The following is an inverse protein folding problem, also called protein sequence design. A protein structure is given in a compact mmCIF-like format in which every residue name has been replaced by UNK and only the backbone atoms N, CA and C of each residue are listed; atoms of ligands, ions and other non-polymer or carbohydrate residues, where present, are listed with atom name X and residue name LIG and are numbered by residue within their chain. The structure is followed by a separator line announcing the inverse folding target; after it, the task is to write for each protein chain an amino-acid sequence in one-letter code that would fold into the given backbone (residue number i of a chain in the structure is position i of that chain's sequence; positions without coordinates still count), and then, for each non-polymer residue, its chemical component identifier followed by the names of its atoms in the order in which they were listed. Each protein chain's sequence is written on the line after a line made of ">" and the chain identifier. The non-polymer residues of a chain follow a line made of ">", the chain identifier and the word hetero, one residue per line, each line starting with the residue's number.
data_IF_607666172167
#
_entry.id   IF_607666172167
#
_cell.length_a   1.000
_cell.length_b   1.000
_cell.length_c   1.000
_cell.angle_alpha   90.00
_cell.angle_beta   90.00
_cell.angle_gamma   90.00
#
_symmetry.space_group_name_H-M   'P 1'
#
loop_
_entity.id
_entity.type
_entity.pdbx_description
1 polymer ?
#
# COMPACT_ATOMS: atom_id res chain seq x y z
N UNK A 1 9.68 1.17 -21.80
CA UNK A 1 10.76 0.01 -21.61
C UNK A 1 9.80 -0.57 -20.62
N UNK A 2 9.71 -2.10 -20.34
CA UNK A 2 9.13 -3.21 -19.59
C UNK A 2 9.22 -3.00 -17.85
N UNK A 3 9.58 -2.24 -17.63
CA UNK A 3 9.94 -1.71 -16.35
C UNK A 3 9.20 -0.88 -16.04
N UNK A 4 8.54 0.07 -16.84
CA UNK A 4 7.68 1.11 -16.50
C UNK A 4 6.72 0.63 -16.64
N UNK A 5 6.35 -0.25 -17.89
CA UNK A 5 5.01 -0.63 -18.42
C UNK A 5 4.47 -1.61 -17.23
N UNK A 6 5.74 -2.26 -16.43
CA UNK A 6 5.29 -3.21 -15.49
C UNK A 6 4.55 -2.49 -14.11
N UNK A 7 5.71 -1.37 -13.94
CA UNK A 7 4.82 -0.50 -13.10
C UNK A 7 3.44 0.10 -12.86
N UNK A 8 3.23 0.49 -14.28
CA UNK A 8 1.72 1.05 -14.51
C UNK A 8 0.69 -0.09 -14.41
N UNK A 9 0.90 -0.88 -15.11
CA UNK A 9 0.16 -2.16 -14.80
C UNK A 9 -0.48 -2.51 -13.21
N UNK A 10 0.49 -3.02 -12.65
CA UNK A 10 0.32 -2.80 -11.29
C UNK A 10 -0.44 -1.89 -10.42
N UNK A 11 -0.33 -0.41 -10.60
CA UNK A 11 -0.37 0.98 -10.33
C UNK A 11 -1.96 0.64 -10.42
N UNK A 12 -2.20 0.17 -11.96
CA UNK A 12 -4.93 0.16 -12.24
C UNK A 12 -4.99 -1.14 -11.57
N UNK A 13 -3.82 -2.02 -11.26
CA UNK A 13 -4.83 -3.27 -11.31
C UNK A 13 -4.90 -3.89 -9.51
N UNK A 14 -3.54 -3.73 -8.96
CA UNK A 14 -3.18 -4.31 -8.21
C UNK A 14 -2.29 -3.49 -7.41
N UNK A 15 -2.63 -2.22 -6.87
CA UNK A 15 -1.67 -1.15 -6.23
C UNK A 15 -0.75 -2.07 -5.55
N UNK A 16 1.08 -1.86 -5.26
CA UNK A 16 1.77 -2.35 -4.54
C UNK A 16 3.00 -1.09 -4.22
N UNK A 17 3.54 -1.00 -2.74
CA UNK A 17 4.51 -0.11 -2.23
C UNK A 17 5.77 -0.65 -3.22
N UNK A 18 6.62 0.76 -3.59
CA UNK A 18 7.97 0.18 -4.37
C UNK A 18 8.73 -0.70 -4.12
N UNK A 19 8.93 -0.83 -2.57
CA UNK A 19 9.65 -2.30 -2.20
C UNK A 19 9.34 -3.74 -3.10
N UNK A 20 7.97 -3.85 -2.95
CA UNK A 20 7.46 -5.34 -3.58
C UNK A 20 7.28 -5.25 -5.29
N UNK A 21 7.15 -3.90 -5.45
CA UNK A 21 7.34 -3.70 -6.92
C UNK A 21 9.13 -3.66 -7.31
N UNK A 22 9.57 -3.22 -6.55
CA UNK A 22 11.18 -3.83 -7.13
C UNK A 22 11.90 -5.39 -6.89
N UNK A 23 10.66 -6.04 -5.98
CA UNK A 23 11.31 -7.18 -6.09
C UNK A 23 10.63 -8.01 -7.19
N UNK A 24 9.32 -7.64 -7.77
CA UNK A 24 8.85 -8.39 -8.79
C UNK A 24 9.92 -8.20 -10.23
N UNK A 25 10.12 -6.54 -10.00
CA UNK A 25 11.38 -6.46 -11.60
C UNK A 25 12.62 -7.05 -11.88
N UNK A 26 12.75 -7.48 -10.39
CA UNK A 26 14.23 -8.32 -9.53
C UNK A 26 13.91 -9.55 -10.17
N UNK A 27 12.88 -10.46 -9.87
CA UNK A 27 12.26 -11.24 -10.40
C UNK A 27 12.43 -11.62 -11.36
N UNK A 28 12.29 -10.67 -12.29
CA UNK A 28 11.64 -11.14 -13.85
C UNK A 28 13.09 -10.66 -14.60
N UNK A 29 14.09 -10.96 -14.05
CA UNK A 29 15.70 -10.33 -14.62
C UNK A 29 15.35 -8.88 -14.93
N UNK A 30 14.71 -7.99 -14.46
CA UNK A 30 15.34 -6.26 -14.70
C UNK A 30 16.46 -6.27 -13.69
N UNK A 31 17.50 -5.51 -14.80
CA UNK A 31 18.68 -5.02 -13.77
C UNK A 31 17.89 -3.93 -12.56
N UNK A 32 19.14 -3.76 -11.59
CA UNK A 32 18.80 -3.26 -10.35
C UNK A 32 18.81 -2.24 -10.10
N UNK A 33 19.37 -1.35 -11.30
CA UNK A 33 18.92 0.07 -11.43
C UNK A 33 18.40 0.47 -12.31
N UNK A 34 17.93 -0.24 -12.91
CA UNK A 34 16.32 -0.23 -13.65
C UNK A 34 14.86 -0.57 -13.13
N UNK A 35 15.66 -1.75 -12.20
CA UNK A 35 14.29 -1.39 -11.36
C UNK A 35 13.69 -0.42 -10.04
N UNK A 36 14.88 -0.08 -9.82
CA UNK A 36 15.14 1.23 -8.74
C UNK A 36 14.17 2.37 -9.44
N UNK A 37 14.73 2.97 -10.53
CA UNK A 37 14.49 3.84 -11.52
C UNK A 37 12.97 4.07 -11.71
N UNK A 38 12.68 2.77 -12.01
CA UNK A 38 10.98 2.49 -12.00
C UNK A 38 10.32 2.49 -11.02
N UNK A 39 10.57 2.21 -10.60
CA UNK A 39 9.62 2.62 -8.73
C UNK A 39 9.93 4.13 -8.23
N UNK A 40 10.41 4.21 -9.02
CA UNK A 40 10.70 6.03 -8.06
C UNK A 40 9.18 6.83 -8.69
N UNK A 41 8.70 6.84 -9.60
CA UNK A 41 7.39 7.24 -10.26
C UNK A 41 6.19 6.87 -9.23
N UNK A 42 6.25 6.16 -8.25
CA UNK A 42 4.98 5.81 -7.51
C UNK A 42 4.99 6.14 -6.52
N UNK A 43 4.09 6.95 -6.08
CA UNK A 43 3.53 7.80 -5.13
C UNK A 43 3.29 6.47 -3.78
N UNK A 44 3.91 6.04 -3.27
CA UNK A 44 3.73 4.88 -2.34
C UNK A 44 2.63 5.81 -1.50
N UNK A 45 2.35 6.96 -0.76
CA UNK A 45 1.30 7.39 0.07
C UNK A 45 0.34 7.20 -0.35
N UNK A 46 -0.16 7.53 -1.79
CA UNK A 46 -1.13 7.58 -2.80
C UNK A 46 -1.81 6.34 -2.87
N UNK A 47 -0.84 5.42 -3.21
CA UNK A 47 -1.33 3.77 -3.32
C UNK A 47 -1.52 3.10 -2.54
N UNK A 48 -1.02 3.51 -0.57
CA UNK A 48 -0.97 2.96 0.35
C UNK A 48 -2.53 3.60 1.25
N UNK A 49 -3.16 4.60 0.86
CA UNK A 49 -4.52 5.03 0.93
C UNK A 49 -5.35 4.72 0.06
N UNK A 50 -5.25 4.10 -1.26
CA UNK A 50 -6.54 3.59 -2.32
C UNK A 50 -6.46 2.41 -1.75
N UNK A 51 -5.32 1.74 -0.77
CA UNK A 51 -5.58 -0.10 -1.04
C UNK A 51 -5.92 0.18 0.43
N UNK A 52 -5.39 1.08 1.44
CA UNK A 52 -6.49 0.84 2.43
C UNK A 52 -7.60 1.07 2.71
N UNK A 53 -8.54 1.67 1.94
CA UNK A 53 -9.62 2.36 1.76
C UNK A 53 -10.62 0.99 1.37
N UNK A 54 -10.12 0.62 0.19
CA UNK A 54 -10.42 -0.80 -0.27
C UNK A 54 -10.26 -2.17 0.93
N UNK A 55 -9.66 -1.79 1.56
CA UNK A 55 -9.69 -3.32 3.04
C UNK A 55 -10.07 -3.23 3.79
N UNK A 56 -10.52 -1.90 4.12
CA UNK A 56 -11.21 -1.13 5.70
C UNK A 56 -12.84 -1.77 5.84
N UNK A 57 -13.63 -1.88 4.58
CA UNK A 57 -14.75 -2.20 4.18
C UNK A 57 -14.73 -3.33 5.42
N UNK A 58 -13.87 -4.31 5.19
CA UNK A 58 -14.12 -6.13 5.63
C UNK A 58 -13.69 -6.14 6.90
N UNK A 59 -12.80 -4.57 7.32
CA UNK A 59 -12.37 -4.48 9.09
C UNK A 59 -13.46 -3.68 9.92
N UNK A 60 -14.58 -3.52 9.26
CA UNK A 60 -15.80 -2.40 9.86
C UNK A 60 -15.96 -3.31 11.20
N UNK A 61 -16.37 -2.44 12.17
CA UNK A 61 -16.98 -3.26 13.41
C UNK A 61 -15.75 -3.78 14.32
N UNK A 62 -14.44 -3.56 14.42
CA UNK A 62 -13.34 -4.21 15.00
C UNK A 62 -12.88 -2.91 15.83
N UNK A 63 -12.38 -3.26 17.16
CA UNK A 63 -11.90 -2.02 17.71
C UNK A 63 -10.47 -1.89 17.15
N UNK A 64 -9.80 -0.72 17.46
CA UNK A 64 -8.86 0.09 17.00
C UNK A 64 -7.71 -0.15 16.87
N UNK A 65 -7.09 -1.28 18.11
CA UNK A 65 -5.88 -1.62 18.19
C UNK A 65 -6.01 -2.97 16.69
N UNK A 66 -6.74 -4.02 16.90
CA UNK A 66 -7.28 -5.22 15.70
C UNK A 66 -7.51 -4.54 14.82
N UNK A 67 -8.18 -3.40 13.93
CA UNK A 67 -8.13 -2.73 12.84
C UNK A 67 -6.72 -2.63 12.09
N UNK A 68 -6.05 -1.71 13.17
CA UNK A 68 -4.61 -1.42 13.34
C UNK A 68 -3.24 -2.58 12.49
N UNK A 69 -3.79 -3.83 13.47
CA UNK A 69 -2.86 -4.61 13.26
C UNK A 69 -2.79 -5.43 12.08
N UNK A 70 -4.77 -5.38 11.44
CA UNK A 70 -4.85 -6.42 10.70
C UNK A 70 -4.47 -5.27 9.58
N UNK A 71 -5.11 -4.35 9.38
CA UNK A 71 -4.64 -3.57 7.85
C UNK A 71 -3.29 -3.07 7.64
N UNK A 72 -2.62 -2.82 8.82
CA UNK A 72 -0.81 -2.52 8.54
C UNK A 72 -0.51 -3.68 8.18
N UNK A 73 -0.67 -4.97 8.72
CA UNK A 73 0.25 -6.13 8.30
C UNK A 73 -0.16 -6.83 6.63
N UNK A 74 -1.36 -6.27 6.38
CA UNK A 74 -1.90 -6.71 4.94
C UNK A 74 -1.04 -5.11 4.04
N UNK A 75 -0.94 -4.26 4.35
CA UNK A 75 -0.43 -3.21 3.35
C UNK A 75 1.55 -3.51 3.53
N UNK A 76 2.11 -3.97 4.74
CA UNK A 76 3.43 -4.53 4.95
C UNK A 76 3.48 -5.47 3.72
N UNK A 77 2.76 -6.75 3.90
CA UNK A 77 2.80 -7.75 2.90
C UNK A 77 2.77 -6.92 1.36
N UNK A 78 1.92 -5.58 1.05
CA UNK A 78 2.38 -5.25 -0.33
C UNK A 78 3.09 -4.27 -0.47
N UNK A 79 4.05 -4.28 0.23
CA UNK A 79 5.58 -3.49 -0.30
C UNK A 79 5.23 -1.71 0.17
N UNK A 80 4.51 -1.59 0.82
CA UNK A 80 4.39 -0.25 1.59
C UNK A 80 5.68 0.37 2.46
N UNK A 81 5.88 1.47 2.75
CA UNK A 81 6.87 1.62 4.13
C UNK A 81 6.07 2.05 5.43
N UNK A 82 6.67 1.32 6.57
CA UNK A 82 5.88 1.79 7.74
C UNK A 82 5.36 3.26 7.75
N UNK A 83 5.96 4.40 7.40
CA UNK A 83 5.11 5.44 7.64
C UNK A 83 3.91 5.87 6.64
N UNK A 84 3.96 5.33 6.15
CA UNK A 84 3.05 5.23 4.43
C UNK A 84 1.68 4.40 5.37
N UNK A 85 2.17 3.05 5.73
CA UNK A 85 1.51 2.16 6.59
C UNK A 85 0.70 2.96 7.48
N UNK A 86 1.09 3.48 8.96
CA UNK A 86 0.66 4.25 9.64
C UNK A 86 -0.48 5.37 9.39
N UNK A 87 0.17 6.14 8.27
CA UNK A 87 -0.73 7.08 7.66
C UNK A 87 -2.36 6.78 7.03
N UNK A 88 -1.88 5.90 6.24
CA UNK A 88 -3.33 5.03 5.81
C UNK A 88 -4.05 4.54 6.91
N UNK A 89 -3.74 3.92 7.77
CA UNK A 89 -4.54 3.22 8.68
C UNK A 89 -5.23 4.07 9.41
N UNK A 90 -4.81 5.14 9.82
CA UNK A 90 -5.29 6.56 10.90
C UNK A 90 -6.18 7.04 10.17
N UNK A 91 -5.89 7.48 8.77
CA UNK A 91 -6.41 8.20 7.78
C UNK A 91 -8.30 7.32 7.70
N UNK A 92 -7.82 5.95 7.48
CA UNK A 92 -8.66 5.21 6.95
C UNK A 92 -10.01 4.48 8.04
N UNK A 93 -9.13 5.06 9.59
CA UNK A 93 -9.75 4.66 10.37
C UNK A 93 -10.72 5.52 10.88
N UNK A 94 -10.34 7.03 10.40
CA UNK A 94 -11.01 8.13 10.77
C UNK A 94 -12.24 7.93 9.89
N UNK A 95 -12.13 8.01 8.55
CA UNK A 95 -13.17 7.17 7.69
C UNK A 95 -14.17 6.53 8.20
N UNK A 96 -14.01 5.89 8.68
CA UNK A 96 -14.96 4.46 8.08
C UNK A 96 -15.40 3.66 10.19
N UNK A 97 -14.90 4.69 11.03
CA UNK A 97 -15.17 4.61 13.27
C UNK A 97 -16.33 5.13 12.61
N UNK A 98 -17.09 4.66 13.87
CA UNK A 98 -18.32 5.67 14.45
C UNK A 98 -17.71 6.75 15.47
N UNK A 99 -18.60 7.95 15.46
CA UNK A 99 -18.09 8.88 15.86
C UNK A 99 -17.87 8.97 17.33
N UNK A 100 -18.41 7.94 18.07
CA UNK A 100 -17.64 7.92 19.27
C UNK A 100 -16.13 7.61 19.36
N UNK A 101 -15.64 6.14 18.46
CA UNK A 101 -14.11 6.17 18.21
C UNK A 101 -13.54 7.29 17.67
N UNK A 102 -13.65 8.45 17.07
CA UNK A 102 -12.50 8.96 16.63
C UNK A 102 -12.28 10.11 17.94
N UNK A 103 -10.71 9.59 18.43
CA UNK A 103 -10.02 10.18 19.34
C UNK A 103 -8.57 10.23 19.03
#
# INVERSE_FOLDING_TARGET
>A
AFAQSWVGERQSSAPRGQRLLRYELLGKGVQAEVAEEAVLSVDDRTAALAVARGRAHRLAGLEFRVFSQRLGGFLRRRGFAYDDIQEAVRTVWNETAPESDRR
#
